data_IF_652036489641
#
_entry.id   IF_652036489641
#
_cell.length_a   1.000
_cell.length_b   1.000
_cell.length_c   1.000
_cell.angle_alpha   90.00
_cell.angle_beta   90.00
_cell.angle_gamma   90.00
#
_symmetry.space_group_name_H-M   'P 1'
#
loop_
_entity.id
_entity.type
_entity.pdbx_description
1 polymer ?
#
# COMPACT_ATOMS: atom_id res chain seq x y z
N UNK A 1 3.53 -10.34 -7.22
CA UNK A 1 4.16 -9.24 -7.50
C UNK A 1 3.17 -8.24 -9.09
N UNK A 2 2.57 -8.93 -9.65
CA UNK A 2 1.58 -7.98 -10.93
C UNK A 2 0.37 -7.47 -10.19
N UNK A 3 0.13 -7.59 -8.95
CA UNK A 3 -0.77 -7.15 -8.78
C UNK A 3 -1.14 -5.15 -8.91
N UNK A 4 0.18 -4.81 -8.66
CA UNK A 4 0.08 -3.26 -8.52
C UNK A 4 0.72 -2.73 -9.93
N UNK A 5 1.10 -3.65 -10.44
CA UNK A 5 1.12 -3.55 -12.42
C UNK A 5 -0.14 -3.44 -12.67
N UNK A 6 -1.19 -4.02 -12.52
CA UNK A 6 -2.39 -4.17 -13.13
C UNK A 6 -3.49 -3.36 -12.88
N UNK A 7 -3.31 -2.49 -11.09
CA UNK A 7 -3.61 -1.14 -11.03
C UNK A 7 -3.53 0.25 -11.77
N UNK A 8 -1.83 0.37 -11.95
CA UNK A 8 -1.64 1.01 -12.52
C UNK A 8 -1.12 1.09 -14.18
N UNK A 9 -1.06 -0.18 -14.64
CA UNK A 9 -1.05 -0.42 -16.03
C UNK A 9 -1.57 0.05 -17.31
N UNK A 10 -1.06 0.93 -17.49
CA UNK A 10 -1.39 0.94 -19.11
C UNK A 10 -1.02 0.35 -20.66
N UNK A 11 -2.41 0.26 -20.95
CA UNK A 11 -2.46 -1.45 -21.69
C UNK A 11 -1.51 -1.06 -22.91
N UNK A 12 -0.45 -1.41 -23.10
CA UNK A 12 0.44 -1.66 -24.09
C UNK A 12 0.07 -2.14 -25.41
N UNK A 13 0.07 -1.34 -26.60
CA UNK A 13 -0.82 -1.71 -27.66
C UNK A 13 -0.58 -3.39 -28.36
N UNK A 14 0.53 -4.28 -27.52
CA UNK A 14 1.10 -5.49 -28.21
C UNK A 14 0.34 -6.82 -27.54
N UNK A 15 -1.01 -6.44 -26.57
CA UNK A 15 -1.79 -6.95 -25.97
C UNK A 15 -3.07 -7.03 -26.71
N UNK A 16 -3.32 -6.76 -28.02
CA UNK A 16 -4.32 -6.66 -28.59
C UNK A 16 -5.34 -8.33 -28.59
N UNK A 17 -4.48 -9.42 -27.82
CA UNK A 17 -5.34 -10.64 -28.16
C UNK A 17 -5.98 -11.18 -26.95
N UNK A 18 -5.68 -10.29 -25.60
CA UNK A 18 -6.28 -10.77 -24.15
C UNK A 18 -7.35 -9.58 -24.22
N UNK A 19 -7.44 -8.73 -25.05
CA UNK A 19 -8.73 -7.90 -24.70
C UNK A 19 -10.40 -8.28 -24.43
N UNK A 20 -10.41 -9.40 -24.80
CA UNK A 20 -11.69 -9.77 -24.67
C UNK A 20 -11.90 -11.07 -23.48
N UNK A 21 -10.87 -11.39 -22.38
CA UNK A 21 -10.90 -12.06 -21.02
C UNK A 21 -11.29 -10.98 -20.28
N UNK A 22 -10.80 -8.99 -20.14
CA UNK A 22 -10.91 -8.37 -19.57
C UNK A 22 -11.78 -7.70 -19.31
N UNK A 23 -12.92 -7.59 -20.10
CA UNK A 23 -14.52 -7.06 -19.60
C UNK A 23 -14.62 -6.95 -18.34
N UNK A 24 -14.59 -7.89 -17.26
CA UNK A 24 -14.74 -7.97 -15.93
C UNK A 24 -13.42 -6.91 -15.25
N UNK A 25 -12.45 -6.75 -15.24
CA UNK A 25 -10.93 -6.38 -14.82
C UNK A 25 -11.11 -4.65 -15.03
N UNK A 26 -11.86 -4.35 -16.45
CA UNK A 26 -12.01 -2.77 -16.70
C UNK A 26 -12.89 -2.58 -16.36
N UNK A 27 -14.35 -3.01 -15.72
CA UNK A 27 -15.47 -2.99 -14.57
C UNK A 27 -14.56 -2.15 -13.46
N UNK A 28 -13.65 -3.12 -12.75
CA UNK A 28 -13.39 -2.60 -11.77
C UNK A 28 -12.77 -1.81 -11.58
N UNK A 29 -11.46 -1.25 -12.63
CA UNK A 29 -10.98 -0.38 -12.66
C UNK A 29 -11.57 0.68 -12.60
N UNK A 30 -12.44 0.95 -13.75
CA UNK A 30 -13.45 1.80 -14.12
C UNK A 30 -14.57 2.47 -12.43
N UNK A 31 -14.76 1.69 -11.62
CA UNK A 31 -15.13 1.93 -10.26
C UNK A 31 -14.64 2.68 -9.33
N UNK A 32 -13.08 2.14 -9.35
CA UNK A 32 -12.28 2.73 -8.66
C UNK A 32 -11.73 4.32 -9.17
N UNK A 33 -11.85 4.42 -10.30
CA UNK A 33 -11.73 5.37 -11.07
C UNK A 33 -12.98 6.16 -10.94
N UNK A 34 -13.88 5.96 -11.18
CA UNK A 34 -15.61 6.69 -11.20
C UNK A 34 -15.29 7.15 -9.65
N UNK A 35 -14.64 6.26 -8.26
CA UNK A 35 -14.86 6.47 -6.93
C UNK A 35 -14.02 7.69 -6.59
N UNK A 36 -12.43 7.56 -7.07
CA UNK A 36 -11.40 8.58 -7.35
C UNK A 36 -11.88 9.85 -7.97
N UNK A 37 -12.97 10.33 -9.38
CA UNK A 37 -13.18 11.24 -9.14
C UNK A 37 -14.46 11.70 -8.74
N UNK A 38 -15.56 11.15 -8.05
CA UNK A 38 -16.31 11.69 -7.14
C UNK A 38 -15.93 12.10 -6.07
N UNK A 39 -14.63 11.61 -5.61
CA UNK A 39 -14.31 12.54 -4.66
C UNK A 39 -13.19 13.78 -5.12
N UNK A 40 -13.27 13.99 -5.80
CA UNK A 40 -12.63 15.28 -6.62
C UNK A 40 -10.85 14.72 -6.70
N UNK A 41 -10.43 13.67 -7.01
CA UNK A 41 -9.10 13.13 -7.56
C UNK A 41 -8.94 12.75 -8.79
N UNK A 42 -8.53 14.57 -9.61
CA UNK A 42 -8.39 14.31 -10.97
C UNK A 42 -7.48 13.03 -11.55
N UNK A 43 -7.85 11.89 -12.30
CA UNK A 43 -7.68 11.18 -12.87
C UNK A 43 -6.90 11.17 -14.08
N UNK A 44 -5.49 12.35 -13.92
CA UNK A 44 -4.68 12.52 -15.16
C UNK A 44 -3.84 10.66 -15.26
N UNK A 45 -4.20 10.71 -16.76
CA UNK A 45 -3.08 8.88 -16.80
C UNK A 45 -1.52 9.38 -16.22
N UNK A 46 -1.71 7.89 -15.10
CA UNK A 46 -0.56 7.82 -14.93
C UNK A 46 0.15 7.30 -15.83
N UNK A 47 1.38 8.25 -15.86
CA UNK A 47 2.45 7.94 -16.84
C UNK A 47 3.58 6.60 -16.79
N UNK A 48 3.88 5.80 -17.60
CA UNK A 48 5.04 5.00 -17.66
C UNK A 48 6.27 5.84 -17.30
N UNK A 49 6.77 5.52 -16.44
CA UNK A 49 8.18 6.07 -16.08
C UNK A 49 9.22 6.02 -17.22
N UNK A 50 9.80 6.90 -17.98
CA UNK A 50 10.42 6.48 -18.80
C UNK A 50 12.22 5.95 -18.60
N UNK A 51 12.01 5.79 -16.99
CA UNK A 51 13.57 5.75 -16.69
C UNK A 51 13.06 4.74 -15.31
N UNK A 52 13.67 3.15 -15.28
CA UNK A 52 13.33 2.80 -13.79
C UNK A 52 14.44 3.27 -12.67
N UNK A 53 13.82 4.05 -11.80
CA UNK A 53 14.48 4.84 -11.01
C UNK A 53 14.69 3.60 -9.55
N UNK A 54 15.86 3.94 -9.52
CA UNK A 54 16.62 2.98 -7.93
C UNK A 54 15.56 2.85 -6.76
N UNK A 55 15.35 2.16 -6.09
CA UNK A 55 14.99 2.42 -4.86
C UNK A 55 15.04 3.14 -3.36
N UNK A 56 16.40 3.74 -4.01
CA UNK A 56 16.89 4.97 -3.00
C UNK A 56 15.86 6.07 -4.14
N UNK A 57 15.89 6.24 -4.90
CA UNK A 57 15.14 7.44 -5.62
C UNK A 57 14.20 7.14 -5.40
N UNK A 58 13.26 5.98 -5.87
CA UNK A 58 11.74 6.21 -5.48
C UNK A 58 11.66 6.54 -3.87
N UNK A 59 12.01 6.28 -2.95
CA UNK A 59 12.17 6.69 -1.00
C UNK A 59 12.61 8.08 -1.12
N UNK A 60 12.92 8.90 -1.77
CA UNK A 60 13.42 9.83 -1.80
C UNK A 60 12.63 10.88 -2.39
N UNK A 61 11.97 10.25 -3.73
CA UNK A 61 10.98 10.88 -4.31
C UNK A 61 9.47 11.20 -3.10
N UNK A 62 9.54 10.15 -2.74
CA UNK A 62 7.91 9.40 -1.94
C UNK A 62 8.09 9.70 -0.45
N UNK A 63 9.31 9.99 0.15
CA UNK A 63 9.89 9.80 1.28
C UNK A 63 9.56 11.56 2.01
N UNK A 64 9.42 11.86 2.97
CA UNK A 64 9.23 13.12 3.46
C UNK A 64 8.97 13.04 5.06
N UNK A 65 8.46 14.17 5.67
CA UNK A 65 8.28 14.40 7.12
C UNK A 65 6.75 14.54 7.57
N UNK A 66 5.71 14.59 6.45
CA UNK A 66 4.32 14.64 6.80
C UNK A 66 4.03 13.45 7.97
N UNK A 67 3.30 13.62 8.75
CA UNK A 67 2.75 12.91 9.57
C UNK A 67 1.20 13.17 10.16
N UNK A 68 0.23 13.89 8.85
CA UNK A 68 -0.97 13.62 8.62
C UNK A 68 -1.63 12.63 8.71
N UNK A 69 -2.80 12.60 9.40
CA UNK A 69 -3.89 11.43 9.21
C UNK A 69 -3.54 10.77 8.26
N UNK A 70 -3.61 9.76 7.52
CA UNK A 70 -3.35 8.49 6.73
C UNK A 70 -2.67 8.97 5.52
N UNK A 71 -1.62 9.65 6.34
CA UNK A 71 -0.56 10.05 5.02
C UNK A 71 0.36 8.49 4.85
N UNK A 72 0.75 7.80 5.76
CA UNK A 72 1.02 6.74 5.71
C UNK A 72 0.70 5.60 4.52
N UNK A 73 -0.48 5.64 4.74
CA UNK A 73 -1.04 4.66 3.06
C UNK A 73 -1.04 5.34 2.00
N UNK A 74 -1.52 6.47 2.18
CA UNK A 74 -0.69 7.21 0.57
C UNK A 74 0.74 7.09 0.27
N UNK A 75 1.79 7.48 0.99
CA UNK A 75 2.54 7.06 0.53
C UNK A 75 3.17 5.82 0.76
N UNK A 76 2.71 5.06 1.20
CA UNK A 76 3.02 3.07 0.76
C UNK A 76 2.38 3.10 -0.43
N UNK A 77 1.56 3.71 -1.03
CA UNK A 77 0.99 3.15 -2.44
C UNK A 77 1.52 4.34 -3.48
N UNK A 78 1.92 5.20 -2.87
CA UNK A 78 2.95 5.56 -4.02
C UNK A 78 4.15 5.44 -4.57
N UNK A 79 5.18 4.65 -3.04
CA UNK A 79 5.78 3.56 -3.54
C UNK A 79 5.77 2.61 -4.43
N UNK A 80 4.64 1.84 -3.79
CA UNK A 80 4.16 0.69 -4.99
C UNK A 80 3.96 1.31 -6.11
N UNK A 81 3.66 2.27 -6.67
CA UNK A 81 3.08 3.08 -7.87
C UNK A 81 4.39 2.43 -8.59
N UNK A 82 5.68 3.70 -8.11
CA UNK A 82 6.79 4.05 -8.83
C UNK A 82 7.61 2.79 -8.66
N UNK A 83 7.54 1.88 -8.13
CA UNK A 83 7.89 0.52 -8.33
C UNK A 83 7.67 -0.10 -8.92
N UNK A 84 6.41 -0.19 -9.91
CA UNK A 84 5.92 -0.77 -10.29
C UNK A 84 6.50 -0.21 -11.82
N UNK A 85 7.25 1.15 -12.02
CA UNK A 85 7.30 1.72 -13.06
C UNK A 85 6.75 2.91 -13.60
N UNK A 86 5.71 3.46 -12.78
CA UNK A 86 4.96 4.77 -13.06
C UNK A 86 5.52 5.48 -12.09
N UNK A 87 4.81 7.06 -12.35
CA UNK A 87 5.50 8.01 -12.00
C UNK A 87 4.32 8.69 -11.62
N UNK A 88 4.12 8.03 -9.53
CA UNK A 88 3.66 8.47 -9.27
C UNK A 88 4.27 9.59 -8.01
N UNK A 89 3.53 10.73 -7.87
CA UNK A 89 5.19 11.69 -7.17
C UNK A 89 4.35 11.35 -6.12
N UNK A 90 3.15 11.70 -5.26
CA UNK A 90 2.60 11.73 -4.08
C UNK A 90 1.07 11.68 -4.00
N UNK A 91 0.54 11.11 -3.38
CA UNK A 91 -1.09 10.53 -2.88
C UNK A 91 -0.82 11.78 -1.36
N UNK A 92 -0.18 11.77 -0.75
CA UNK A 92 -0.06 12.86 0.71
C UNK A 92 -0.82 13.93 0.70
N UNK A 93 -1.24 14.76 -0.52
CA UNK A 93 -1.67 15.96 -0.44
C UNK A 93 -3.11 15.57 -0.42
N UNK A 94 -3.84 16.39 0.15
CA UNK A 94 -5.43 16.58 -0.36
C UNK A 94 -6.17 15.48 -0.35
N UNK A 95 -7.45 15.65 -1.25
CA UNK A 95 -8.28 14.37 -1.54
C UNK A 95 -8.04 13.06 -1.47
N UNK A 96 -6.56 13.25 -2.54
CA UNK A 96 -5.69 11.76 -2.59
C UNK A 96 -5.23 11.17 -1.81
N UNK A 97 -4.68 12.08 -0.55
CA UNK A 97 -4.90 11.40 0.57
C UNK A 97 -5.58 10.96 1.68
N UNK A 98 -6.73 11.48 0.93
CA UNK A 98 -7.84 11.03 2.10
C UNK A 98 -8.76 9.95 1.05
N UNK A 99 -8.66 9.76 0.22
CA UNK A 99 -9.17 8.41 -0.48
C UNK A 99 -7.98 7.52 -0.26
N UNK A 100 -7.01 7.74 -0.46
CA UNK A 100 -6.08 6.20 -0.47
C UNK A 100 -5.81 5.79 1.62
N UNK A 101 -6.03 6.46 2.20
CA UNK A 101 -6.51 6.51 3.60
C UNK A 101 -7.55 5.86 3.96
N UNK A 102 -9.05 5.63 3.83
CA UNK A 102 -9.99 4.97 3.96
C UNK A 102 -9.96 3.66 4.14
N UNK A 103 -10.30 2.95 5.29
CA UNK A 103 -10.14 1.94 4.87
C UNK A 103 -11.30 1.04 4.28
N UNK A 104 -12.32 1.42 4.38
CA UNK A 104 -13.20 1.17 2.99
C UNK A 104 -12.29 1.18 1.43
N UNK A 105 -11.83 2.28 1.05
CA UNK A 105 -10.99 2.51 -0.15
C UNK A 105 -9.42 1.38 -0.14
N UNK A 106 -9.17 1.59 1.15
CA UNK A 106 -8.09 0.30 1.65
C UNK A 106 -8.78 -1.04 0.99
N UNK A 107 -9.73 -2.07 1.39
CA UNK A 107 -10.58 -2.98 1.25
C UNK A 107 -11.00 -2.89 -0.10
N UNK A 108 -11.40 -2.25 -0.54
CA UNK A 108 -11.74 -2.34 -2.01
C UNK A 108 -10.51 -2.95 -3.04
N UNK A 109 -9.26 -1.88 -2.89
CA UNK A 109 -8.59 -2.07 -3.64
C UNK A 109 -8.00 -3.73 -3.38
N UNK A 110 -8.00 -4.18 -2.04
CA UNK A 110 -7.59 -5.48 -1.73
C UNK A 110 -8.54 -6.73 -2.20
N UNK A 111 -9.65 -5.99 -2.80
CA UNK A 111 -10.58 -6.94 -3.54
C UNK A 111 -10.60 -7.09 -4.61
N UNK A 112 -9.43 -6.49 -5.51
CA UNK A 112 -9.61 -5.95 -7.11
C UNK A 112 -8.64 -7.68 -7.24
N UNK A 113 -9.43 -7.24 -8.70
CA UNK A 113 -8.72 -8.89 -9.45
C UNK A 113 -7.10 -9.08 -9.55
N UNK A 114 -6.64 -10.30 -8.73
CA UNK A 114 -5.07 -10.35 -9.01
C UNK A 114 -4.59 -9.70 -7.61
N UNK A 115 -4.80 -9.18 -6.19
CA UNK A 115 -4.80 -8.58 -5.35
C UNK A 115 -4.52 -10.08 -4.41
N UNK A 116 -4.24 -10.55 -3.55
CA UNK A 116 -4.47 -11.10 -2.62
C UNK A 116 -3.97 -10.51 -1.70
N UNK A 117 -5.01 -10.90 -0.55
CA UNK A 117 -5.32 -9.97 0.66
C UNK A 117 -5.66 -10.86 1.85
N UNK A 118 -4.64 -11.02 2.79
CA UNK A 118 -4.87 -11.68 4.10
C UNK A 118 -5.48 -10.94 4.82
N UNK A 119 -6.30 -11.02 5.60
CA UNK A 119 -6.83 -10.40 6.89
C UNK A 119 -6.89 -11.41 7.82
N UNK A 120 -6.51 -11.08 8.93
CA UNK A 120 -6.25 -11.72 10.42
C UNK A 120 -7.34 -11.03 11.68
N UNK A 121 -8.14 -11.48 11.92
CA UNK A 121 -9.06 -10.88 13.40
C UNK A 121 -9.01 -11.30 14.38
N UNK A 122 -7.98 -10.44 15.34
CA UNK A 122 -7.66 -10.16 16.50
C UNK A 122 -7.96 -9.13 17.13
N UNK A 123 -7.99 -9.60 18.76
CA UNK A 123 -8.21 -8.32 19.47
C UNK A 123 -6.30 -7.77 19.83
N UNK A 124 -5.87 -8.72 19.65
CA UNK A 124 -4.39 -8.53 19.96
C UNK A 124 -3.25 -7.94 18.36
N UNK A 125 -3.25 -7.53 18.38
CA UNK A 125 -2.43 -6.53 16.76
C UNK A 125 -1.05 -7.89 16.95
N UNK A 126 -0.27 -7.91 18.12
CA UNK A 126 0.99 -8.35 17.99
C UNK A 126 0.96 -9.62 17.43
N UNK A 127 0.12 -10.92 17.55
CA UNK A 127 -0.53 -12.16 17.24
C UNK A 127 -0.83 -12.23 16.09
N UNK A 128 -1.84 -11.10 14.99
CA UNK A 128 -2.38 -11.27 14.14
C UNK A 128 -1.07 -10.60 13.18
N UNK A 129 -0.40 -9.97 13.43
CA UNK A 129 0.83 -9.29 12.75
C UNK A 129 2.23 -10.71 12.60
N UNK A 130 2.09 -11.42 13.37
CA UNK A 130 2.86 -12.87 13.97
C UNK A 130 2.66 -13.10 12.77
N UNK A 131 0.97 -14.12 12.70
CA UNK A 131 0.64 -15.15 11.63
C UNK A 131 0.46 -14.14 10.49
N UNK A 132 0.40 -13.03 9.80
CA UNK A 132 0.51 -12.27 8.67
C UNK A 132 2.46 -12.48 8.17
N UNK A 133 3.24 -12.35 9.17
CA UNK A 133 4.31 -12.40 8.39
C UNK A 133 4.91 -13.85 8.19
N UNK A 134 4.24 -14.84 8.68
CA UNK A 134 4.17 -15.98 8.44
C UNK A 134 4.09 -16.77 6.72
N UNK A 135 3.17 -15.34 6.36
CA UNK A 135 3.09 -15.66 4.74
C UNK A 135 4.11 -14.78 4.09
N UNK A 136 4.76 -13.67 4.92
CA UNK A 136 5.78 -13.19 3.77
C UNK A 136 6.80 -13.78 3.35
N UNK A 137 7.14 -14.12 1.69
CA UNK A 137 8.00 -14.74 1.06
C UNK A 137 8.73 -13.61 0.96
N UNK A 138 10.44 -14.12 1.14
CA UNK A 138 11.75 -13.53 0.85
C UNK A 138 11.30 -13.24 -0.86
N UNK A 139 11.93 -11.92 -0.86
CA UNK A 139 12.16 -11.02 -2.09
C UNK A 139 10.81 -10.45 -3.17
N UNK A 140 9.86 -10.73 -1.53
CA UNK A 140 8.17 -9.70 -2.07
C UNK A 140 8.64 -8.81 -0.90
N UNK A 141 7.22 -7.68 -1.52
CA UNK A 141 7.10 -6.81 -1.04
C UNK A 141 5.41 -6.55 -0.62
N UNK A 142 4.90 -6.47 0.51
CA UNK A 142 3.78 -6.20 0.97
C UNK A 142 3.39 -4.88 1.58
N UNK A 143 2.01 -4.81 1.26
CA UNK A 143 1.26 -3.28 2.12
C UNK A 143 0.97 -4.13 3.12
N UNK A 144 1.13 -3.46 4.76
CA UNK A 144 0.80 -3.96 5.71
C UNK A 144 0.40 -2.70 6.49
N UNK A 145 -1.44 -3.13 7.17
CA UNK A 145 -1.71 -2.25 7.77
C UNK A 145 -2.40 -2.71 9.15
N UNK A 146 -2.12 -2.24 10.36
CA UNK A 146 -2.50 -2.56 11.42
C UNK A 146 -1.95 -1.70 12.71
N UNK A 147 -2.76 -1.29 13.75
CA UNK A 147 -3.31 -0.69 14.95
C UNK A 147 -3.28 1.09 14.34
N UNK A 148 -2.25 1.93 14.04
CA UNK A 148 -2.63 3.33 13.74
C UNK A 148 -1.41 3.52 12.32
N UNK A 149 -1.06 2.65 12.01
CA UNK A 149 -0.12 2.49 11.04
C UNK A 149 -0.28 1.70 9.48
N UNK A 150 0.58 2.05 8.54
CA UNK A 150 0.55 1.29 7.49
C UNK A 150 2.22 1.40 6.78
N UNK A 151 2.70 0.57 6.48
CA UNK A 151 3.51 0.57 5.61
C UNK A 151 4.01 -0.55 4.58
N UNK A 152 5.29 -0.86 4.16
CA UNK A 152 5.76 -1.37 3.20
C UNK A 152 6.40 -2.93 3.99
N UNK A 153 6.48 -3.67 4.19
CA UNK A 153 6.87 -5.07 4.71
C UNK A 153 7.90 -6.04 4.01
N UNK A 154 8.82 -6.45 4.03
CA UNK A 154 9.54 -7.17 3.15
C UNK A 154 10.42 -8.25 4.20
N UNK A 155 10.70 -9.34 3.61
CA UNK A 155 11.71 -10.17 4.21
C UNK A 155 13.14 -9.98 3.33
N UNK A 156 13.80 -9.94 4.13
CA UNK A 156 15.10 -9.94 3.80
C UNK A 156 16.35 -10.53 4.36
N UNK A 157 16.81 -11.09 3.62
CA UNK A 157 17.98 -12.58 4.10
C UNK A 157 17.69 -13.00 5.89
N UNK A 158 16.59 -12.89 6.12
CA UNK A 158 15.77 -13.78 6.96
C UNK A 158 15.17 -13.02 7.73
N UNK A 159 15.29 -11.48 7.75
CA UNK A 159 14.89 -10.50 8.59
C UNK A 159 13.39 -9.76 8.42
N UNK A 160 12.41 -9.26 8.79
CA UNK A 160 11.80 -8.32 8.69
C UNK A 160 12.08 -7.51 8.41
N UNK A 161 11.37 -6.55 7.44
CA UNK A 161 11.79 -4.64 7.43
C UNK A 161 10.80 -4.23 7.06
N UNK A 162 10.73 -2.81 7.61
CA UNK A 162 9.35 -2.24 7.11
C UNK A 162 10.18 -1.03 6.59
N UNK A 163 9.13 -0.31 5.62
CA UNK A 163 9.80 0.80 4.99
C UNK A 163 8.95 2.20 5.49
N UNK A 164 10.28 2.93 6.22
CA UNK A 164 9.59 4.11 6.74
C UNK A 164 9.69 5.22 5.47
N UNK A 165 8.69 6.23 5.50
CA UNK A 165 8.71 7.03 4.39
C UNK A 165 8.22 8.30 5.03
N UNK A 166 8.14 8.17 6.55
CA UNK A 166 7.39 10.22 6.97
C UNK A 166 8.67 10.30 8.44
N UNK A 167 10.07 9.92 8.09
CA UNK A 167 10.40 10.19 8.92
C UNK A 167 10.84 11.63 8.56
N UNK A 168 11.49 12.73 9.51
CA UNK A 168 12.21 13.94 9.54
C UNK A 168 13.92 13.66 8.82
N UNK A 169 14.24 12.62 9.17
CA UNK A 169 15.75 12.97 9.25
C UNK A 169 15.88 11.74 7.98
N UNK A 170 15.31 10.60 8.28
CA UNK A 170 16.28 9.41 7.23
C UNK A 170 14.59 8.18 7.22
N UNK A 171 14.58 8.43 5.35
CA UNK A 171 13.63 7.01 5.12
C UNK A 171 14.56 6.01 4.45
N UNK A 172 13.73 4.81 4.68
CA UNK A 172 14.22 3.62 4.27
C UNK A 172 14.10 2.54 4.88
N UNK A 173 14.04 1.36 4.30
CA UNK A 173 13.78 0.06 4.83
C UNK A 173 14.68 0.17 6.53
N UNK A 174 14.15 -0.75 7.42
CA UNK A 174 14.17 -0.32 8.77
C UNK A 174 13.85 -1.66 9.49
N UNK A 175 13.97 -2.47 10.32
CA UNK A 175 14.15 -3.66 10.87
C UNK A 175 12.59 -3.26 11.76
N UNK A 176 11.80 -4.04 11.53
CA UNK A 176 10.98 -4.64 11.80
C UNK A 176 10.51 -5.76 12.69
N UNK A 177 10.28 -4.98 13.95
CA UNK A 177 9.87 -5.97 15.31
C UNK A 177 9.02 -5.58 16.14
N UNK A 178 8.86 -5.75 17.25
CA UNK A 178 7.77 -6.00 18.27
C UNK A 178 8.03 -4.43 19.09
N UNK A 179 9.38 -3.61 19.22
CA UNK A 179 9.13 -2.38 19.46
C UNK A 179 8.31 -1.71 18.21
N UNK A 180 9.29 -1.96 17.15
CA UNK A 180 8.23 -0.65 16.27
C UNK A 180 7.01 -1.03 15.94
N UNK A 181 6.49 -2.47 16.00
CA UNK A 181 5.13 -2.64 16.52
C UNK A 181 4.58 -1.84 17.05
N UNK A 182 4.71 -1.47 18.38
CA UNK A 182 4.35 -0.70 19.73
C UNK A 182 4.86 0.77 18.96
N UNK A 183 5.36 0.93 19.06
CA UNK A 183 5.83 2.52 19.13
C UNK A 183 5.53 3.48 18.00
N UNK A 184 5.57 2.57 16.56
CA UNK A 184 5.36 3.29 15.37
C UNK A 184 4.19 2.80 14.69
N UNK A 185 3.65 1.76 15.19
CA UNK A 185 2.30 1.42 14.15
C UNK A 185 1.47 1.32 15.54
N UNK A 186 1.56 1.52 16.55
CA UNK A 186 0.69 1.79 18.04
C UNK A 186 -0.14 0.32 18.07
N UNK A 187 0.18 -0.63 17.27
CA UNK A 187 -0.43 -2.11 18.16
C UNK A 187 -0.35 -1.92 19.20
N UNK A 188 -1.64 -2.45 19.85
CA UNK A 188 -2.31 -2.72 20.96
C UNK A 188 -2.22 -4.28 21.42
N UNK A 189 -2.64 -4.90 22.20
CA UNK A 189 -2.24 -5.98 22.88
C UNK A 189 -3.73 -6.67 23.15
N UNK A 190 -4.81 -5.72 23.78
CA UNK A 190 -5.69 -5.98 23.71
C UNK A 190 -6.99 -4.64 23.41
N UNK A 191 -7.67 -5.18 22.64
CA UNK A 191 -9.22 -3.98 22.20
C UNK A 191 -9.69 -4.31 23.30
N UNK A 192 -10.81 -2.90 23.76
CA UNK A 192 -11.53 -2.69 25.00
C UNK A 192 -12.10 -3.27 24.50
N UNK A 193 -13.90 -4.31 24.89
CA UNK A 193 -15.02 -4.29 24.80
C UNK A 193 -15.86 -3.06 24.09
N UNK A 194 -16.05 -3.40 23.06
CA UNK A 194 -16.86 -2.49 22.32
C UNK A 194 -15.68 -1.64 21.38
N UNK A 195 -14.36 -1.71 21.25
CA UNK A 195 -13.85 -1.46 20.25
C UNK A 195 -13.54 -1.61 18.92
N UNK A 196 -13.05 -1.08 18.03
CA UNK A 196 -13.11 -1.35 16.72
C UNK A 196 -12.24 -2.70 16.44
N UNK A 197 -12.81 -3.85 15.85
CA UNK A 197 -11.71 -4.72 15.72
C UNK A 197 -11.37 -4.45 14.34
N UNK A 198 -9.63 -4.59 14.23
CA UNK A 198 -8.47 -4.04 13.74
C UNK A 198 -8.39 -5.37 12.79
N UNK A 199 -8.45 -5.22 11.55
CA UNK A 199 -8.25 -6.45 10.70
C UNK A 199 -6.70 -5.56 9.85
N UNK A 200 -5.84 -6.97 10.23
CA UNK A 200 -4.11 -6.60 9.45
C UNK A 200 -4.02 -7.18 8.13
N UNK A 201 -4.06 -6.37 7.51
CA UNK A 201 -3.89 -7.17 5.66
C UNK A 201 -2.40 -7.08 5.81
#
# INVERSE_FOLDING_TARGET
>A
QDVWKKIWRKKDESDKIEVRKDINKNSQMSEVRKLALQNGILSNPIKKSRKKLTEGQIIEAVGGGDRTRGSCSSAAFAYIGNKAGYTVLDFRGGKSCDFFSRDSRIKMIGNLPGVQTHVVKNTNDFTAVKELLGKVESGNEYYLATGRHAAIIRKNEGRFEYLELQSRTLNGFKPFNNIVLKERFKAQKSHSVGGTKYDAN
#
